data_IF_795690784292
#
_entry.id   IF_795690784292
#
_cell.length_a   1.000
_cell.length_b   1.000
_cell.length_c   1.000
_cell.angle_alpha   90.00
_cell.angle_beta   90.00
_cell.angle_gamma   90.00
#
_symmetry.space_group_name_H-M   'P 1'
#
loop_
_entity.id
_entity.type
_entity.pdbx_description
1 polymer ?
#
# COMPACT_ATOMS: atom_id res chain seq x y z
N UNK A 1 29.17 8.19 -3.09
CA UNK A 1 29.22 7.90 -1.85
C UNK A 1 29.70 8.35 -0.74
N UNK A 2 30.65 8.82 -0.77
CA UNK A 2 31.31 9.53 0.42
C UNK A 2 30.49 10.41 1.04
N UNK A 3 29.90 11.18 0.50
CA UNK A 3 29.05 12.41 1.14
C UNK A 3 27.92 12.24 2.20
N UNK A 4 27.36 10.78 1.66
CA UNK A 4 26.16 9.91 2.18
C UNK A 4 26.69 9.81 3.81
N UNK A 5 27.70 9.36 4.15
CA UNK A 5 28.12 8.81 5.38
C UNK A 5 28.50 9.67 6.27
N UNK A 6 28.37 10.85 5.98
CA UNK A 6 28.44 11.99 7.17
C UNK A 6 27.20 12.60 7.29
N UNK A 7 26.02 12.68 6.59
CA UNK A 7 24.85 13.17 6.82
C UNK A 7 24.08 12.37 7.71
N UNK A 8 24.13 11.51 7.71
CA UNK A 8 23.27 10.20 8.56
C UNK A 8 23.92 10.24 9.79
N UNK A 9 25.07 10.60 10.42
CA UNK A 9 25.42 10.39 11.99
C UNK A 9 25.06 12.51 12.47
N UNK A 10 24.82 13.51 11.14
CA UNK A 10 24.53 14.80 11.56
C UNK A 10 22.91 14.68 11.48
N UNK A 11 22.13 14.14 10.94
CA UNK A 11 20.78 13.79 11.29
C UNK A 11 20.17 12.95 12.82
N UNK A 12 21.18 12.42 12.80
CA UNK A 12 21.15 12.01 14.37
C UNK A 12 21.27 12.50 15.36
N UNK A 13 22.37 13.27 14.80
CA UNK A 13 22.64 14.52 16.19
C UNK A 13 21.62 15.14 15.90
N UNK A 14 20.95 15.71 14.95
CA UNK A 14 20.75 16.69 15.44
C UNK A 14 18.61 16.10 16.00
N UNK A 15 18.30 14.96 15.52
CA UNK A 15 17.33 14.68 15.90
C UNK A 15 17.18 13.99 17.54
N UNK A 16 18.38 13.88 18.14
CA UNK A 16 18.86 13.94 19.62
C UNK A 16 18.44 15.19 20.16
N UNK A 17 19.04 16.59 19.64
CA UNK A 17 18.72 17.47 20.18
C UNK A 17 17.09 17.96 20.48
N UNK A 18 16.33 17.72 19.65
CA UNK A 18 14.68 17.66 19.77
C UNK A 18 13.89 17.35 21.04
N UNK A 19 15.01 16.13 21.21
CA UNK A 19 14.26 15.44 22.17
C UNK A 19 14.40 16.12 23.68
N UNK A 20 15.39 17.13 24.16
CA UNK A 20 15.50 17.72 25.52
C UNK A 20 14.78 18.53 25.49
N UNK A 21 14.04 19.61 24.45
CA UNK A 21 13.30 20.90 24.89
C UNK A 21 12.07 20.72 25.36
N UNK A 22 11.52 19.35 25.17
CA UNK A 22 9.85 18.88 25.59
C UNK A 22 9.54 18.61 26.87
N UNK A 23 9.84 19.97 27.86
CA UNK A 23 9.79 19.10 29.31
C UNK A 23 8.27 18.95 29.70
N UNK A 24 7.24 19.64 28.77
CA UNK A 24 5.42 19.36 29.10
C UNK A 24 5.34 18.32 28.94
N UNK A 25 3.89 17.77 29.16
CA UNK A 25 3.26 16.72 28.71
C UNK A 25 1.85 17.61 27.80
N UNK A 26 2.00 17.17 26.50
CA UNK A 26 0.64 18.04 25.49
C UNK A 26 -0.31 17.01 25.81
N UNK A 27 -1.14 17.23 25.66
CA UNK A 27 -2.66 16.54 25.16
C UNK A 27 -3.11 15.54 25.95
N UNK A 28 -2.81 15.31 27.44
CA UNK A 28 -2.86 14.63 28.31
C UNK A 28 -4.65 13.84 28.61
N UNK A 29 -5.31 14.71 28.32
CA UNK A 29 -7.12 13.90 28.42
C UNK A 29 -6.81 12.73 26.89
N UNK A 30 -6.42 13.27 25.75
CA UNK A 30 -6.34 12.90 24.38
C UNK A 30 -6.93 11.51 24.28
N UNK A 31 -5.61 11.16 25.08
CA UNK A 31 -5.89 9.11 25.35
C UNK A 31 -7.40 8.72 25.62
N UNK A 32 -8.00 9.74 26.85
CA UNK A 32 -8.80 9.10 26.96
C UNK A 32 -10.27 9.14 26.90
N UNK A 33 -10.14 10.01 25.43
CA UNK A 33 -11.18 10.20 24.86
C UNK A 33 -11.74 9.02 23.80
N UNK A 34 -12.79 8.12 23.96
CA UNK A 34 -13.44 7.22 23.11
C UNK A 34 -13.49 7.39 21.88
N UNK A 35 -13.57 8.35 21.15
CA UNK A 35 -13.07 8.61 19.62
C UNK A 35 -12.43 9.66 19.39
N UNK A 36 -11.48 9.43 18.14
CA UNK A 36 -11.29 10.64 17.78
C UNK A 36 -11.08 10.42 16.19
N UNK A 37 -11.40 11.23 15.47
CA UNK A 37 -10.87 11.62 14.17
C UNK A 37 -9.78 11.98 13.59
N UNK A 38 -9.37 11.83 12.13
CA UNK A 38 -8.41 12.27 11.52
C UNK A 38 -8.43 12.10 10.04
N UNK A 39 -7.34 12.90 9.44
CA UNK A 39 -6.89 12.14 7.86
C UNK A 39 -5.45 11.62 7.94
N UNK A 40 -5.28 11.04 6.82
CA UNK A 40 -4.18 10.82 6.56
C UNK A 40 -3.67 10.72 5.26
N UNK A 41 -2.60 10.97 5.32
CA UNK A 41 -1.92 11.54 3.45
C UNK A 41 -0.82 10.63 3.76
N UNK A 42 -0.46 9.83 2.76
CA UNK A 42 0.87 9.69 2.26
C UNK A 42 1.03 8.83 0.72
N UNK A 43 2.20 8.07 0.89
CA UNK A 43 2.52 7.83 -0.54
C UNK A 43 2.76 6.20 -0.62
N UNK A 44 1.99 6.03 -1.66
CA UNK A 44 1.75 3.59 -1.77
C UNK A 44 3.27 3.80 -2.64
N UNK A 45 3.47 2.63 -2.75
CA UNK A 45 4.50 1.67 -3.53
C UNK A 45 3.95 0.30 -4.16
N UNK A 46 3.06 -0.02 -4.92
CA UNK A 46 2.76 -1.38 -5.25
C UNK A 46 3.06 -1.97 -6.62
N UNK A 47 2.98 -3.36 -6.47
CA UNK A 47 3.76 -4.48 -6.94
C UNK A 47 2.46 -5.37 -7.04
N UNK A 48 2.34 -5.99 -8.28
CA UNK A 48 1.93 -7.67 -8.04
C UNK A 48 3.11 -8.30 -7.73
N UNK A 49 2.43 -9.74 -7.20
CA UNK A 49 3.22 -10.93 -7.12
C UNK A 49 2.41 -11.60 -8.35
N UNK A 50 3.87 -12.11 -8.91
CA UNK A 50 3.34 -12.77 -10.50
C UNK A 50 3.89 -14.46 -10.29
N UNK A 51 3.39 -15.47 -9.52
CA UNK A 51 3.82 -17.00 -9.56
C UNK A 51 3.60 -16.86 -11.23
N UNK A 52 4.50 -17.37 -11.84
CA UNK A 52 4.78 -17.88 -13.55
C UNK A 52 3.76 -19.41 -13.67
N UNK A 53 3.15 -19.23 -14.46
CA UNK A 53 2.92 -20.70 -14.84
C UNK A 53 3.80 -21.96 -15.05
N UNK A 54 3.83 -23.03 -14.52
CA UNK A 54 4.72 -23.79 -15.17
C UNK A 54 4.32 -24.74 -16.31
N UNK A 55 3.78 -24.23 -17.56
CA UNK A 55 3.36 -25.04 -18.75
C UNK A 55 4.38 -24.56 -19.47
N UNK A 56 4.68 -25.89 -20.20
CA UNK A 56 5.61 -25.90 -21.12
C UNK A 56 5.66 -25.42 -22.47
N UNK A 57 4.40 -25.32 -22.71
CA UNK A 57 4.07 -25.06 -24.29
C UNK A 57 4.19 -23.26 -24.21
N UNK A 58 4.17 -22.58 -22.93
CA UNK A 58 4.07 -21.22 -22.64
C UNK A 58 5.42 -20.55 -22.77
N UNK A 59 6.53 -21.60 -21.99
CA UNK A 59 7.69 -21.37 -22.29
C UNK A 59 8.49 -21.24 -23.68
N UNK A 60 7.59 -21.67 -24.75
CA UNK A 60 8.47 -21.28 -25.90
C UNK A 60 8.23 -20.10 -25.98
N UNK A 61 6.68 -19.58 -25.69
CA UNK A 61 6.91 -18.13 -26.57
C UNK A 61 7.23 -16.72 -25.67
N UNK A 62 7.10 -16.92 -24.37
CA UNK A 62 7.43 -16.21 -22.86
C UNK A 62 8.40 -16.32 -22.34
N UNK A 63 9.32 -15.78 -21.76
CA UNK A 63 10.46 -16.04 -20.75
C UNK A 63 10.27 -15.58 -19.50
N UNK A 64 9.08 -14.77 -19.10
CA UNK A 64 8.85 -14.23 -17.94
C UNK A 64 8.04 -12.75 -18.07
N UNK A 65 7.14 -12.95 -16.76
CA UNK A 65 6.52 -11.50 -16.32
C UNK A 65 6.80 -11.48 -15.31
N UNK A 66 7.75 -10.07 -15.29
CA UNK A 66 7.89 -9.16 -13.89
C UNK A 66 7.30 -7.91 -13.83
N UNK A 67 6.65 -7.54 -12.55
CA UNK A 67 6.18 -6.97 -11.61
C UNK A 67 6.86 -5.74 -10.86
N UNK A 68 7.08 -4.63 -11.47
CA UNK A 68 7.94 -3.55 -11.05
C UNK A 68 7.18 -2.66 -9.81
N UNK A 69 7.92 -2.10 -8.55
CA UNK A 69 6.92 -0.82 -7.76
C UNK A 69 6.94 0.54 -8.74
N UNK A 70 5.53 0.45 -7.89
CA UNK A 70 5.06 1.88 -8.90
C UNK A 70 4.32 2.92 -8.07
N UNK A 71 4.87 3.98 -7.70
CA UNK A 71 4.31 4.91 -6.80
C UNK A 71 3.18 5.71 -6.78
N UNK A 72 2.05 5.64 -6.09
CA UNK A 72 1.25 6.20 -5.63
C UNK A 72 0.77 7.43 -4.66
N UNK A 73 -0.21 7.63 -4.59
CA UNK A 73 -0.67 8.62 -3.01
C UNK A 73 -2.04 7.96 -2.74
N UNK A 74 -2.20 8.14 -1.47
CA UNK A 74 -3.10 7.87 -0.78
C UNK A 74 -3.88 9.39 0.34
N UNK A 75 -5.70 9.35 -0.04
CA UNK A 75 -5.88 10.10 1.36
C UNK A 75 -6.92 9.45 1.74
N UNK A 76 -6.81 9.00 2.88
CA UNK A 76 -7.78 8.43 4.16
C UNK A 76 -8.40 9.45 5.36
N UNK A 77 -9.85 9.02 5.74
CA UNK A 77 -10.20 9.73 7.01
C UNK A 77 -10.13 8.70 7.95
N UNK A 78 -9.49 8.80 9.34
CA UNK A 78 -9.37 7.76 10.20
C UNK A 78 -11.03 8.34 11.22
N UNK A 79 -11.45 7.03 11.40
CA UNK A 79 -12.12 6.93 12.97
C UNK A 79 -11.26 6.01 13.62
N UNK A 80 -10.87 6.40 14.63
CA UNK A 80 -10.17 5.81 15.87
C UNK A 80 -10.96 6.03 17.50
N UNK A 81 -11.74 4.62 17.55
CA UNK A 81 -11.98 3.98 18.69
C UNK A 81 -11.45 3.38 19.76
N UNK A 82 -11.13 3.91 20.78
CA UNK A 82 -10.06 3.36 22.03
C UNK A 82 -11.12 2.61 23.11
N UNK A 83 -10.47 1.11 22.44
CA UNK A 83 -11.50 -0.75 22.96
C UNK A 83 -10.51 -0.35 24.49
N UNK A 84 -9.44 -0.46 24.82
CA UNK A 84 -8.73 -0.42 25.99
C UNK A 84 -7.60 1.07 26.43
N UNK A 85 -6.49 0.90 27.20
CA UNK A 85 -5.61 2.14 27.57
C UNK A 85 -4.68 1.75 26.53
N UNK A 86 -4.66 0.59 26.22
CA UNK A 86 -3.10 0.05 24.81
C UNK A 86 -3.70 0.00 23.87
N UNK A 87 -4.95 -0.44 23.27
CA UNK A 87 -5.67 -1.27 22.35
C UNK A 87 -6.99 0.16 21.36
N UNK A 88 -6.37 0.97 20.24
CA UNK A 88 -7.98 1.12 19.91
C UNK A 88 -8.11 0.29 18.50
N UNK A 89 -9.46 0.48 18.04
CA UNK A 89 -9.88 -0.34 16.75
C UNK A 89 -10.09 1.42 15.83
N UNK A 90 -9.53 1.22 14.33
CA UNK A 90 -9.47 1.58 13.40
C UNK A 90 -10.29 1.50 12.33
N UNK A 91 -11.08 2.44 11.76
CA UNK A 91 -12.02 2.32 10.38
C UNK A 91 -11.18 3.33 9.73
N UNK A 92 -10.81 3.22 8.61
CA UNK A 92 -10.02 3.92 7.66
C UNK A 92 -10.35 4.27 6.45
N UNK A 93 -11.16 4.65 5.87
CA UNK A 93 -11.92 4.81 4.62
C UNK A 93 -11.24 5.49 4.08
N UNK A 94 -10.79 5.60 2.29
CA UNK A 94 -9.91 6.28 1.78
C UNK A 94 -10.16 6.07 0.33
N UNK A 95 -9.04 6.94 -0.61
CA UNK A 95 -8.98 6.61 -2.17
C UNK A 95 -7.69 6.34 -1.90
N UNK A 96 -6.79 4.81 -3.07
CA UNK A 96 -5.63 4.85 -3.04
C UNK A 96 -5.61 5.48 -4.96
N UNK A 97 -4.64 6.39 -5.42
CA UNK A 97 -4.46 6.46 -6.50
C UNK A 97 -3.17 5.80 -7.21
N UNK A 98 -2.90 4.86 -7.75
CA UNK A 98 -1.60 4.01 -8.10
C UNK A 98 -1.59 3.68 -9.90
N UNK A 99 -0.56 3.72 -10.47
CA UNK A 99 -0.31 2.89 -11.49
C UNK A 99 0.18 1.33 -11.05
N UNK A 100 0.07 0.30 -11.97
CA UNK A 100 0.65 -0.88 -11.54
C UNK A 100 1.61 -1.45 -12.59
N UNK A 101 2.22 -1.55 -13.01
CA UNK A 101 3.70 -1.49 -13.74
C UNK A 101 3.69 -2.94 -14.21
N UNK A 102 3.52 -3.89 -15.23
CA UNK A 102 4.24 -5.13 -15.98
C UNK A 102 4.78 -5.47 -16.84
N UNK A 103 6.00 -6.06 -16.61
CA UNK A 103 6.93 -6.05 -18.16
C UNK A 103 6.85 -7.70 -18.43
N UNK A 104 6.30 -8.24 -19.74
CA UNK A 104 6.34 -9.18 -20.31
C UNK A 104 7.82 -9.74 -20.73
N UNK A 105 8.80 -10.41 -20.85
CA UNK A 105 9.71 -10.93 -21.24
C UNK A 105 9.24 -12.07 -22.56
N UNK A 106 9.36 -11.61 -23.63
CA UNK A 106 8.78 -12.14 -24.92
C UNK A 106 9.78 -12.87 -25.68
N UNK A 107 9.96 -14.33 -26.14
CA UNK A 107 10.66 -14.83 -27.04
C UNK A 107 10.98 -13.70 -28.14
N UNK A 108 12.34 -13.16 -28.96
CA UNK A 108 12.49 -12.61 -29.89
C UNK A 108 11.93 -12.77 -30.69
N UNK A 109 11.65 -14.29 -31.15
CA UNK A 109 10.93 -14.62 -32.78
C UNK A 109 9.34 -14.43 -32.23
N UNK A 110 8.73 -14.56 -31.38
CA UNK A 110 7.23 -14.32 -31.19
C UNK A 110 6.86 -13.24 -30.94
N UNK A 111 8.09 -12.17 -30.69
CA UNK A 111 7.86 -10.78 -30.68
C UNK A 111 7.88 -10.38 -32.33
N UNK A 112 8.87 -10.52 -32.83
CA UNK A 112 8.43 -10.54 -34.43
C UNK A 112 7.65 -11.43 -35.42
N UNK A 113 6.80 -12.09 -34.85
CA UNK A 113 5.67 -13.05 -35.22
C UNK A 113 4.42 -12.26 -34.82
N UNK A 114 4.18 -11.57 -34.22
CA UNK A 114 2.90 -11.00 -33.78
C UNK A 114 3.43 -9.65 -33.36
N UNK A 115 3.77 -8.70 -34.00
CA UNK A 115 2.99 -6.82 -33.61
C UNK A 115 2.45 -6.75 -32.46
N UNK A 116 1.20 -7.42 -32.02
CA UNK A 116 0.06 -6.81 -30.92
C UNK A 116 0.79 -7.37 -29.46
N UNK A 117 1.96 -8.20 -29.63
CA UNK A 117 2.61 -8.33 -28.33
C UNK A 117 3.48 -7.16 -27.48
N UNK A 118 2.76 -6.64 -26.10
CA UNK A 118 3.73 -5.40 -26.09
C UNK A 118 4.40 -6.05 -24.72
N UNK A 119 5.79 -5.35 -24.65
CA UNK A 119 6.49 -5.57 -23.65
C UNK A 119 6.43 -4.86 -22.51
N UNK A 120 5.61 -3.65 -21.63
CA UNK A 120 5.05 -3.31 -21.11
C UNK A 120 3.80 -2.94 -20.81
N UNK A 121 2.73 -3.40 -19.73
CA UNK A 121 1.21 -3.00 -19.59
C UNK A 121 1.32 -2.26 -18.18
N UNK A 122 0.95 -1.21 -18.28
CA UNK A 122 0.45 -0.27 -17.39
C UNK A 122 -0.96 -0.40 -17.46
N UNK A 123 -1.46 -0.88 -15.95
CA UNK A 123 -2.85 -0.90 -15.38
C UNK A 123 -3.34 0.03 -14.22
N UNK A 124 -3.63 2.04 -14.49
CA UNK A 124 -4.01 2.67 -13.36
C UNK A 124 -5.29 2.20 -12.90
N UNK A 125 -4.87 2.48 -11.83
CA UNK A 125 -5.86 2.04 -10.65
C UNK A 125 -6.17 3.04 -9.09
N UNK A 126 -7.79 2.99 -9.39
CA UNK A 126 -8.14 3.84 -8.50
C UNK A 126 -8.78 3.22 -7.30
N UNK A 127 -8.53 3.00 -6.39
CA UNK A 127 -9.19 2.18 -5.32
C UNK A 127 -10.08 3.19 -3.82
N UNK A 128 -11.16 2.21 -4.29
CA UNK A 128 -11.66 2.97 -2.89
C UNK A 128 -11.74 1.61 -1.84
N UNK A 129 -11.08 2.63 -0.62
CA UNK A 129 -10.09 1.37 0.35
C UNK A 129 -10.74 1.39 1.99
N UNK A 130 -11.14 0.57 2.55
CA UNK A 130 -11.85 0.16 3.91
C UNK A 130 -11.19 -0.56 4.72
N UNK A 131 -10.17 0.12 5.39
CA UNK A 131 -9.43 -0.72 6.35
C UNK A 131 -9.99 -0.90 7.61
N UNK A 132 -9.87 -2.00 8.15
CA UNK A 132 -10.16 -1.95 9.48
C UNK A 132 -8.94 -2.64 10.57
N UNK A 133 -8.58 -1.70 11.16
CA UNK A 133 -7.29 -1.84 11.47
C UNK A 133 -7.55 -2.11 13.77
N UNK A 134 -6.65 -2.73 14.11
CA UNK A 134 -6.17 -3.13 15.37
C UNK A 134 -4.76 -1.72 15.63
N UNK A 135 -4.93 -1.17 16.66
CA UNK A 135 -3.77 -0.26 16.89
C UNK A 135 -3.50 -0.73 18.27
N UNK A 136 -2.25 -1.51 18.52
CA UNK A 136 -1.81 -1.71 19.62
C UNK A 136 -0.65 -0.67 19.63
N UNK A 137 -0.78 0.24 21.43
CA UNK A 137 -0.04 0.89 21.65
C UNK A 137 0.94 0.89 22.75
N UNK A 138 2.34 1.02 22.45
CA UNK A 138 3.13 0.94 23.93
C UNK A 138 3.08 2.00 24.82
N UNK A 139 3.68 1.86 25.77
CA UNK A 139 4.22 2.99 26.87
C UNK A 139 4.33 4.66 26.42
N UNK A 140 3.32 5.71 26.38
CA UNK A 140 3.24 7.06 26.11
C UNK A 140 5.17 7.37 26.84
N UNK A 141 5.76 7.85 26.11
CA UNK A 141 6.77 8.50 26.90
C UNK A 141 6.81 10.02 26.29
N UNK A 142 6.25 10.70 27.20
CA UNK A 142 6.32 12.47 27.59
C UNK A 142 4.98 12.76 26.36
N UNK A 143 5.71 13.31 24.70
CA UNK A 143 4.66 13.17 23.80
C UNK A 143 5.10 12.50 22.33
N UNK A 144 5.84 11.34 22.93
CA UNK A 144 6.07 10.14 21.85
C UNK A 144 5.48 9.35 22.19
N UNK A 145 4.92 8.29 21.09
CA UNK A 145 4.22 6.81 21.59
C UNK A 145 4.56 5.79 20.27
N UNK A 146 5.39 4.65 20.04
CA UNK A 146 5.08 3.73 19.23
C UNK A 146 3.91 3.06 19.17
N UNK A 147 3.60 2.34 18.36
CA UNK A 147 2.28 1.19 18.23
C UNK A 147 3.06 0.14 16.81
N UNK A 148 2.45 -0.38 16.99
CA UNK A 148 1.51 -1.56 15.76
C UNK A 148 0.69 -1.41 15.76
N UNK A 149 0.05 -1.60 14.34
CA UNK A 149 -1.17 -1.56 13.22
C UNK A 149 -1.44 -3.27 12.77
N UNK A 150 -2.37 -3.70 12.73
CA UNK A 150 -2.73 -5.24 11.91
C UNK A 150 -3.99 -4.89 11.74
N UNK A 151 -4.44 -5.32 10.21
CA UNK A 151 -5.91 -5.33 10.22
C UNK A 151 -6.36 -6.07 8.44
N UNK A 152 -7.51 -5.81 8.50
CA UNK A 152 -7.92 -6.85 7.24
C UNK A 152 -8.03 -4.86 6.46
N UNK A 153 -8.19 -5.28 4.83
CA UNK A 153 -8.91 -4.19 4.49
C UNK A 153 -9.53 -4.67 2.59
N UNK A 154 -10.31 -4.39 3.04
CA UNK A 154 -11.28 -4.29 1.72
C UNK A 154 -11.04 -3.15 0.57
N UNK A 155 -10.86 -3.29 -0.35
CA UNK A 155 -10.22 -2.57 -1.72
C UNK A 155 -11.34 -2.70 -3.36
N UNK A 156 -11.93 -1.79 -3.11
CA UNK A 156 -12.65 -1.81 -4.44
C UNK A 156 -11.94 -0.79 -5.88
N UNK A 157 -12.14 -1.39 -6.87
CA UNK A 157 -11.07 -0.62 -7.97
C UNK A 157 -12.05 -0.24 -9.20
N UNK A 158 -12.42 0.73 -8.91
CA UNK A 158 -13.26 1.23 -9.91
C UNK A 158 -12.72 1.63 -11.30
N UNK A 159 -11.21 1.51 -11.89
CA UNK A 159 -10.74 1.38 -13.30
C UNK A 159 -11.06 0.12 -13.98
N UNK A 160 -10.74 -0.84 -12.77
CA UNK A 160 -11.07 -2.74 -13.60
C UNK A 160 -12.49 -2.30 -13.76
N UNK A 161 -13.56 -1.75 -13.31
CA UNK A 161 -14.62 -1.64 -13.44
C UNK A 161 -15.34 -1.16 -15.15
N UNK A 162 -14.55 -0.43 -15.41
CA UNK A 162 -14.59 0.35 -16.60
C UNK A 162 -13.99 -0.27 -17.93
N UNK A 163 -12.98 -0.84 -17.42
CA UNK A 163 -11.93 -1.95 -17.96
C UNK A 163 -12.70 -2.90 -18.51
N UNK A 164 -13.07 -4.08 -17.48
CA UNK A 164 -13.79 -4.83 -17.55
C UNK A 164 -15.46 -4.46 -18.91
N UNK A 165 -15.92 -3.67 -18.97
CA UNK A 165 -17.41 -3.55 -19.56
C UNK A 165 -16.86 -3.44 -21.39
N UNK A 166 -15.54 -2.92 -21.61
CA UNK A 166 -15.02 -2.75 -22.96
C UNK A 166 -14.17 -4.18 -23.18
N UNK A 167 -15.25 -5.17 -23.80
CA UNK A 167 -15.27 -6.35 -24.29
C UNK A 167 -14.60 -6.60 -25.84
N UNK A 168 -14.15 -5.69 -26.51
CA UNK A 168 -13.62 -5.67 -27.82
C UNK A 168 -12.46 -5.54 -27.62
N UNK A 169 -11.63 -5.05 -26.76
CA UNK A 169 -10.30 -5.18 -26.94
C UNK A 169 -9.59 -5.87 -25.84
N UNK A 170 -8.84 -7.29 -26.98
CA UNK A 170 -8.09 -7.92 -26.37
C UNK A 170 -6.89 -7.62 -25.77
N UNK A 171 -6.52 -6.23 -25.96
CA UNK A 171 -5.34 -5.93 -25.17
C UNK A 171 -5.38 -5.95 -24.39
N UNK A 172 -6.19 -5.48 -23.43
CA UNK A 172 -6.32 -5.30 -21.87
C UNK A 172 -6.37 -6.32 -20.72
N UNK A 173 -5.41 -6.33 -19.79
CA UNK A 173 -5.93 -7.22 -18.29
C UNK A 173 -7.03 -7.20 -17.63
N UNK A 174 -7.45 -7.71 -17.25
CA UNK A 174 -9.27 -7.94 -16.40
C UNK A 174 -8.66 -8.13 -15.41
N UNK A 175 -8.72 -7.20 -14.50
CA UNK A 175 -8.63 -7.27 -12.95
C UNK A 175 -10.12 -7.72 -12.16
N UNK A 176 -10.06 -8.44 -11.02
CA UNK A 176 -11.18 -8.24 -9.99
C UNK A 176 -11.20 -6.57 -9.93
N UNK A 177 -12.75 -6.38 -9.93
CA UNK A 177 -13.21 -5.06 -9.14
C UNK A 177 -13.08 -5.06 -7.87
N UNK A 178 -12.47 -6.37 -6.96
CA UNK A 178 -12.76 -6.08 -5.61
C UNK A 178 -11.87 -7.03 -4.96
N UNK A 179 -10.93 -6.67 -3.84
CA UNK A 179 -9.83 -7.17 -3.24
C UNK A 179 -10.12 -7.32 -1.66
N UNK A 180 -9.34 -8.49 -1.15
CA UNK A 180 -9.53 -8.49 0.19
C UNK A 180 -7.86 -8.53 -0.02
N UNK A 181 -7.46 -7.79 1.56
CA UNK A 181 -5.84 -8.03 1.90
C UNK A 181 -5.62 -7.58 3.29
N UNK A 182 -4.82 -7.97 3.90
CA UNK A 182 -3.91 -8.05 5.46
C UNK A 182 -2.88 -6.87 5.05
N UNK A 183 -3.14 -6.02 6.14
CA UNK A 183 -2.26 -5.21 6.69
C UNK A 183 -1.55 -5.21 8.19
N UNK A 184 -0.20 -5.07 7.72
CA UNK A 184 0.61 -4.69 9.06
C UNK A 184 1.77 -3.50 8.99
N UNK A 185 1.92 -2.74 10.27
CA UNK A 185 2.67 -2.12 10.18
C UNK A 185 3.21 -1.44 11.38
N UNK A 186 3.72 -0.33 11.62
CA UNK A 186 4.28 0.22 12.63
C UNK A 186 4.57 1.79 12.31
N UNK A 187 3.95 2.58 13.33
CA UNK A 187 3.70 4.15 13.99
C UNK A 187 4.63 4.43 14.75
N UNK A 188 4.47 5.57 14.55
CA UNK A 188 4.81 6.90 16.19
C UNK A 188 3.92 7.95 15.95
N UNK A 189 3.19 8.28 17.23
CA UNK A 189 2.71 9.06 17.64
C UNK A 189 3.49 10.26 18.21
N UNK A 190 3.50 11.74 18.17
CA UNK A 190 3.71 13.18 18.03
C UNK A 190 2.77 13.45 18.58
N UNK A 191 2.54 14.10 19.86
CA UNK A 191 1.32 14.93 20.47
C UNK A 191 1.79 15.84 20.48
N UNK A 192 1.50 16.81 19.60
CA UNK A 192 1.56 18.40 19.95
C UNK A 192 0.88 19.48 20.43
N UNK A 193 0.90 20.28 20.82
CA UNK A 193 -0.06 21.44 21.37
C UNK A 193 -1.83 21.21 21.06
N UNK A 194 -1.95 21.02 19.67
CA UNK A 194 -3.20 21.02 19.35
C UNK A 194 -4.04 19.52 18.88
N UNK A 195 -2.52 18.97 17.99
CA UNK A 195 -3.24 17.39 17.89
C UNK A 195 -2.23 16.62 17.52
N UNK A 196 -2.64 15.73 17.49
CA UNK A 196 -1.64 14.44 17.38
C UNK A 196 -1.34 13.88 15.76
N UNK A 197 0.01 13.77 15.43
CA UNK A 197 0.22 14.10 14.28
C UNK A 197 1.09 12.46 14.35
N UNK A 198 0.88 11.49 13.72
CA UNK A 198 1.62 10.31 13.53
C UNK A 198 2.22 9.99 12.01
N UNK A 199 3.33 8.82 12.26
CA UNK A 199 4.23 8.76 10.86
C UNK A 199 3.96 7.15 10.85
N UNK A 200 3.69 6.56 10.13
CA UNK A 200 3.32 5.17 9.87
C UNK A 200 3.97 4.15 8.52
N UNK A 201 4.13 3.13 8.90
CA UNK A 201 5.27 2.28 7.91
C UNK A 201 4.13 1.15 7.59
N UNK A 202 3.61 1.01 6.88
CA UNK A 202 2.67 -0.27 6.41
C UNK A 202 2.80 -1.40 5.15
N UNK A 203 2.77 -2.58 5.19
CA UNK A 203 2.77 -3.41 4.05
C UNK A 203 1.51 -4.01 4.06
N UNK A 204 0.86 -3.94 2.62
CA UNK A 204 -0.71 -4.90 2.64
C UNK A 204 0.13 -5.68 1.90
N UNK A 205 -0.93 -6.97 2.35
CA UNK A 205 -0.51 -8.37 1.52
C UNK A 205 -2.06 -8.45 0.46
N UNK A 206 -1.85 -8.74 -0.47
CA UNK A 206 -3.36 -9.35 -1.46
C UNK A 206 -3.54 -10.53 -1.06
N UNK A 207 -4.70 -11.25 -0.45
CA UNK A 207 -5.40 -12.47 -0.24
C UNK A 207 -6.02 -12.51 -1.67
N UNK A 208 -6.58 -12.40 -2.08
CA UNK A 208 -7.72 -12.09 -3.38
C UNK A 208 -7.02 -12.57 -4.38
N UNK A 209 -6.86 -13.68 -5.38
CA UNK A 209 -6.59 -13.56 -6.62
C UNK A 209 -7.03 -12.88 -7.25
N UNK A 210 -6.18 -11.41 -7.94
CA UNK A 210 -6.74 -10.54 -9.00
C UNK A 210 -7.25 -11.25 -10.17
N UNK A 211 -6.79 -12.43 -11.07
CA UNK A 211 -6.74 -12.49 -12.12
C UNK A 211 -8.03 -12.72 -12.37
N UNK A 212 -8.56 -12.72 -13.95
CA UNK A 212 -9.90 -13.12 -14.31
C UNK A 212 -9.75 -14.32 -15.09
N UNK A 213 -9.72 -15.06 -15.42
CA UNK A 213 -9.13 -16.47 -16.39
C UNK A 213 -10.06 -16.02 -17.75
N UNK A 214 -8.86 -15.46 -18.41
CA UNK A 214 -9.20 -15.14 -20.11
C UNK A 214 -8.83 -15.90 -20.64
N UNK A 215 -8.52 -16.52 -22.25
CA UNK A 215 -8.02 -17.16 -23.09
C UNK A 215 -6.82 -16.06 -23.82
N UNK A 216 -6.36 -15.55 -23.50
CA UNK A 216 -5.72 -14.22 -23.92
C UNK A 216 -3.93 -15.15 -22.81
N UNK A 217 -2.91 -14.45 -24.25
CA UNK A 217 -1.55 -14.78 -23.90
C UNK A 217 -1.06 -14.16 -22.64
N UNK A 218 -1.63 -13.25 -22.23
CA UNK A 218 -1.29 -12.47 -20.72
C UNK A 218 -1.63 -13.42 -19.88
N UNK A 219 -2.86 -13.43 -19.75
CA UNK A 219 -3.67 -14.21 -18.45
C UNK A 219 -2.82 -15.56 -18.41
N UNK A 220 -2.96 -16.30 -19.57
CA UNK A 220 -2.19 -18.13 -18.90
C UNK A 220 -1.28 -17.62 -18.76
N UNK A 221 -0.55 -17.38 -19.00
CA UNK A 221 0.91 -17.16 -18.65
C UNK A 221 1.51 -17.20 -17.08
N UNK A 222 0.29 -16.37 -16.50
CA UNK A 222 0.46 -16.13 -14.68
C UNK A 222 -0.46 -17.04 -14.14
N UNK A 223 -0.03 -17.26 -13.09
CA UNK A 223 -0.51 -18.97 -12.19
C UNK A 223 -1.71 -17.95 -11.11
N UNK A 224 -1.84 -16.96 -10.51
CA UNK A 224 -1.98 -15.89 -9.60
C UNK A 224 -1.49 -14.38 -9.71
N UNK A 225 -2.28 -13.62 -9.14
CA UNK A 225 -2.08 -12.38 -8.61
C UNK A 225 -2.52 -11.61 -7.90
N UNK A 226 -1.36 -11.60 -7.49
CA UNK A 226 -1.74 -11.16 -5.68
C UNK A 226 -0.78 -9.91 -5.56
N UNK A 227 -1.36 -8.84 -4.65
CA UNK A 227 -1.00 -7.39 -4.57
C UNK A 227 -0.16 -7.43 -3.48
N UNK A 228 1.28 -6.67 -3.40
CA UNK A 228 2.10 -6.31 -2.17
C UNK A 228 2.39 -4.59 -2.08
N UNK A 229 2.04 -3.92 -1.37
CA UNK A 229 2.46 -2.52 -1.15
C UNK A 229 2.74 -2.29 -0.12
N UNK A 230 3.05 -1.31 -0.21
CA UNK A 230 4.35 -0.45 1.06
C UNK A 230 4.00 0.88 1.04
N UNK A 231 3.13 1.37 2.15
CA UNK A 231 2.71 2.40 2.34
C UNK A 231 3.13 3.23 3.63
N UNK A 232 3.53 4.54 3.22
CA UNK A 232 4.29 5.53 4.36
C UNK A 232 2.94 6.97 4.31
N UNK A 233 2.56 6.76 5.68
CA UNK A 233 1.44 7.64 5.80
C UNK A 233 1.98 8.57 7.01
N UNK A 234 1.43 9.75 6.74
CA UNK A 234 1.20 10.91 7.99
C UNK A 234 -0.08 11.28 8.27
N UNK A 235 -0.45 11.14 9.25
CA UNK A 235 -1.79 11.12 9.66
C UNK A 235 -1.66 12.45 10.67
N UNK A 236 -2.95 13.21 10.84
CA UNK A 236 -3.51 13.82 11.55
C UNK A 236 -4.54 13.91 12.50
N UNK A 237 -4.96 14.10 13.71
CA UNK A 237 -6.01 13.57 14.48
C UNK A 237 -6.20 14.63 15.14
N UNK A 238 -7.40 14.47 16.17
CA UNK A 238 -7.95 15.92 16.58
C UNK A 238 -8.93 15.32 17.74
#
# INVERSE_FOLDING_TARGET
MKAVKHILPLLLVTAMQCTVAQTDMHLVNFDKRLLHYGIGLGVTDIKFDLPLAQDDGIRTTMRGVESYYAPGFHLYIIGDMRVTSFMNLRLIPGITLVERNMHYNWDPDALAADHRLDEQRNVETVFADVPLELKIRAWRWRNFRPYLVGGGKFSFDFASLKNNKNRDDQSIVRLKTSEFSYTVGAGFDFYLLYFKMAIELKMNFGITDQKIPDDTYYTTAINAMNTRAFLLTITVEG
#
